data_IF_419348920317
#
_entry.id   IF_419348920317
#
_cell.length_a   1.000
_cell.length_b   1.000
_cell.length_c   1.000
_cell.angle_alpha   90.00
_cell.angle_beta   90.00
_cell.angle_gamma   90.00
#
_symmetry.space_group_name_H-M   'P 1'
#
loop_
_entity.id
_entity.type
_entity.pdbx_description
1 polymer ?
#
# COMPACT_ATOMS: atom_id res chain seq x y z
N UNK A 1 -12.49 38.88 -15.25
CA UNK A 1 -13.31 38.19 -15.74
C UNK A 1 -13.02 36.67 -16.25
N UNK A 2 -12.84 36.02 -15.49
CA UNK A 2 -13.21 34.41 -15.72
C UNK A 2 -14.27 33.72 -16.17
N UNK A 3 -14.45 33.42 -17.44
CA UNK A 3 -15.85 32.90 -17.86
C UNK A 3 -14.80 31.30 -17.96
N UNK A 4 -14.90 30.48 -16.74
CA UNK A 4 -15.04 29.01 -16.39
C UNK A 4 -16.25 27.74 -17.15
N UNK A 5 -16.32 27.84 -18.31
CA UNK A 5 -17.94 27.31 -18.69
C UNK A 5 -17.36 25.80 -17.98
N UNK A 6 -17.67 25.41 -17.08
CA UNK A 6 -18.22 24.12 -17.11
C UNK A 6 -19.42 23.12 -18.01
N UNK A 7 -18.53 22.33 -18.95
CA UNK A 7 -20.17 21.77 -20.01
C UNK A 7 -20.00 20.47 -18.84
N UNK A 8 -21.35 20.51 -18.49
CA UNK A 8 -21.93 19.25 -18.09
C UNK A 8 -21.59 18.48 -18.49
N UNK A 9 -21.03 17.25 -18.97
CA UNK A 9 -20.61 16.29 -19.55
C UNK A 9 -21.85 15.12 -19.25
N UNK A 10 -22.69 14.88 -19.40
CA UNK A 10 -24.13 13.79 -20.23
C UNK A 10 -23.50 12.39 -20.03
N UNK A 11 -23.14 11.72 -19.20
CA UNK A 11 -23.05 10.42 -19.50
C UNK A 11 -21.24 10.30 -19.99
N UNK A 12 -20.33 10.19 -19.31
CA UNK A 12 -19.04 10.31 -19.78
C UNK A 12 -19.05 8.02 -19.38
N UNK A 13 -19.27 7.51 -20.82
CA UNK A 13 -19.25 6.07 -20.02
C UNK A 13 -17.89 5.77 -20.41
N UNK A 14 -17.46 5.44 -19.02
CA UNK A 14 -15.81 5.67 -18.42
C UNK A 14 -15.50 3.77 -18.96
N UNK A 15 -14.91 3.65 -19.94
CA UNK A 15 -14.78 2.44 -21.11
C UNK A 15 -13.75 1.32 -19.88
N UNK A 16 -14.51 1.31 -18.91
CA UNK A 16 -13.39 0.00 -18.27
C UNK A 16 -13.05 -1.52 -19.16
N UNK A 17 -12.13 -1.12 -19.60
CA UNK A 17 -11.67 -2.57 -20.66
C UNK A 17 -11.38 -3.90 -20.09
N UNK A 18 -10.63 -3.58 -18.78
CA UNK A 18 -10.07 -4.21 -18.16
C UNK A 18 -10.31 -5.11 -17.09
N UNK A 19 -11.63 -4.94 -16.82
CA UNK A 19 -11.88 -4.83 -15.31
C UNK A 19 -12.76 -5.82 -14.09
N UNK A 20 -12.70 -6.79 -13.78
CA UNK A 20 -13.11 -7.80 -12.91
C UNK A 20 -14.41 -6.56 -12.01
N UNK A 21 -15.74 -7.45 -12.65
CA UNK A 21 -16.44 -5.95 -11.91
C UNK A 21 -16.70 -6.26 -10.25
N UNK A 22 -15.86 -7.58 -9.52
CA UNK A 22 -15.73 -7.76 -8.41
C UNK A 22 -14.39 -6.60 -7.63
N UNK A 23 -13.23 -6.68 -8.27
CA UNK A 23 -12.48 -5.56 -7.82
C UNK A 23 -13.04 -3.99 -7.80
N UNK A 24 -13.71 -3.65 -9.07
CA UNK A 24 -14.25 -2.38 -9.01
C UNK A 24 -15.63 -2.00 -8.16
N UNK A 25 -16.27 -3.33 -7.44
CA UNK A 25 -17.21 -3.35 -6.49
C UNK A 25 -16.13 -3.02 -5.24
N UNK A 26 -15.13 -3.45 -4.88
CA UNK A 26 -14.52 -3.22 -3.80
C UNK A 26 -13.54 -2.17 -4.07
N UNK A 27 -13.40 -1.34 -4.55
CA UNK A 27 -12.79 0.05 -5.05
C UNK A 27 -14.02 0.95 -4.57
N UNK A 28 -15.07 0.98 -5.38
CA UNK A 28 -16.54 1.83 -4.98
C UNK A 28 -16.86 1.43 -3.40
N UNK A 29 -16.75 0.02 -3.08
CA UNK A 29 -17.11 -0.14 -1.60
C UNK A 29 -15.99 0.77 -1.02
N UNK A 30 -14.98 0.43 -0.74
CA UNK A 30 -13.96 1.21 0.29
C UNK A 30 -14.03 3.44 -0.11
N UNK A 31 -14.25 3.38 -1.61
CA UNK A 31 -14.41 5.12 -1.55
C UNK A 31 -15.92 5.39 -0.85
N UNK A 32 -16.85 4.87 -0.49
CA UNK A 32 -18.18 5.28 0.20
C UNK A 32 -17.88 4.47 1.67
N UNK A 33 -17.26 3.35 1.87
CA UNK A 33 -17.55 3.37 3.61
C UNK A 33 -15.89 3.74 4.47
N UNK A 34 -14.84 3.38 3.44
CA UNK A 34 -13.51 3.98 4.26
C UNK A 34 -12.76 2.75 4.04
N UNK A 35 -13.59 1.13 3.70
CA UNK A 35 -12.91 -0.03 4.05
C UNK A 35 -13.38 -0.60 2.96
N UNK A 36 -13.00 -1.93 2.41
CA UNK A 36 -13.44 -2.93 0.93
C UNK A 36 -13.70 -4.33 2.04
N UNK A 37 -15.22 -5.01 1.35
CA UNK A 37 -15.04 -6.43 2.22
C UNK A 37 -14.26 -7.72 1.44
N UNK A 38 -13.22 -8.26 1.63
CA UNK A 38 -12.88 -9.37 0.79
C UNK A 38 -13.60 -10.51 1.50
N UNK A 39 -14.20 -11.59 0.78
CA UNK A 39 -14.97 -12.50 1.59
C UNK A 39 -13.92 -12.87 2.35
N UNK A 40 -12.85 -13.19 2.02
CA UNK A 40 -12.22 -13.46 2.84
C UNK A 40 -11.76 -13.17 4.36
N UNK A 41 -11.59 -12.22 4.91
CA UNK A 41 -10.93 -11.48 6.25
C UNK A 41 -12.24 -10.23 6.01
N UNK A 42 -13.62 -11.02 6.94
CA UNK A 42 -14.71 -10.19 7.54
C UNK A 42 -14.26 -9.69 8.05
N UNK A 43 -14.41 -7.88 8.01
CA UNK A 43 -13.91 -7.17 8.72
C UNK A 43 -14.45 -7.07 10.69
N UNK A 44 -13.44 -7.74 11.25
CA UNK A 44 -14.14 -7.74 12.29
C UNK A 44 -14.21 -6.52 13.45
N UNK A 45 -13.92 -5.52 12.72
CA UNK A 45 -14.29 -3.72 13.23
C UNK A 45 -15.70 -3.91 13.61
N UNK A 46 -16.38 -4.61 13.74
CA UNK A 46 -18.26 -4.69 13.40
C UNK A 46 -18.56 -4.99 15.20
N UNK A 47 -17.86 -5.51 15.99
CA UNK A 47 -17.70 -5.57 17.36
C UNK A 47 -18.08 -4.04 18.26
N UNK A 48 -18.99 -3.79 17.66
CA UNK A 48 -19.79 -2.19 18.16
C UNK A 48 -19.41 -2.85 19.64
N UNK A 49 -18.54 -2.17 20.43
CA UNK A 49 -18.79 -1.80 22.23
C UNK A 49 -20.19 -1.22 22.38
N UNK A 50 -21.52 -1.78 22.00
CA UNK A 50 -22.37 -1.48 22.74
C UNK A 50 -22.50 -2.38 24.41
N UNK A 51 -21.23 -1.83 25.00
CA UNK A 51 -21.31 -2.54 26.47
C UNK A 51 -22.18 -0.52 26.40
N UNK A 52 -23.29 -0.74 26.94
CA UNK A 52 -23.87 -0.42 28.25
C UNK A 52 -23.10 0.42 29.06
N UNK A 53 -22.65 1.51 29.07
CA UNK A 53 -22.66 2.55 29.50
C UNK A 53 -23.86 3.29 30.62
N UNK A 54 -24.45 2.84 31.53
CA UNK A 54 -25.46 3.08 32.47
C UNK A 54 -24.93 4.17 32.98
N UNK A 55 -25.43 5.59 32.23
CA UNK A 55 -25.35 6.79 33.07
C UNK A 55 -25.84 6.85 34.24
N UNK A 56 -25.07 6.12 35.48
CA UNK A 56 -25.44 6.72 36.97
C UNK A 56 -24.24 7.29 37.85
N UNK A 57 -23.86 8.54 37.43
CA UNK A 57 -22.98 8.95 37.97
C UNK A 57 -22.83 10.68 38.56
N UNK A 58 -23.96 10.82 38.94
CA UNK A 58 -23.99 12.73 40.23
C UNK A 58 -22.90 12.81 40.48
N UNK A 59 -21.89 13.35 40.17
CA UNK A 59 -20.60 13.86 41.18
C UNK A 59 -20.08 15.03 40.15
N UNK A 60 -20.71 16.14 40.73
CA UNK A 60 -20.32 17.41 41.60
C UNK A 60 -18.92 17.97 41.26
N UNK A 61 -19.10 19.12 41.18
CA UNK A 61 -18.25 20.13 41.04
C UNK A 61 -16.82 20.35 41.41
N UNK A 62 -16.00 21.58 40.63
CA UNK A 62 -14.93 21.98 40.71
C UNK A 62 -14.09 22.45 39.11
N UNK A 63 -14.59 23.87 39.79
CA UNK A 63 -13.57 25.01 38.85
C UNK A 63 -11.89 24.71 38.43
N UNK A 64 -11.75 25.34 37.29
CA UNK A 64 -10.78 25.89 37.31
C UNK A 64 -10.46 26.83 35.99
N UNK A 65 -10.89 28.21 35.66
CA UNK A 65 -10.29 29.01 34.78
C UNK A 65 -8.94 29.39 34.93
N UNK A 66 -8.24 28.85 33.85
CA UNK A 66 -6.78 29.76 34.28
C UNK A 66 -6.66 30.13 32.75
N UNK A 67 -6.99 31.11 31.73
CA UNK A 67 -6.17 32.46 31.45
C UNK A 67 -4.85 31.67 30.50
N UNK A 68 -4.83 32.37 29.67
CA UNK A 68 -3.85 32.75 28.97
C UNK A 68 -2.42 31.82 28.48
N UNK A 69 -2.40 32.41 27.05
CA UNK A 69 -1.29 32.44 26.37
C UNK A 69 -1.28 33.09 25.47
N UNK A 70 -1.30 34.26 24.89
CA UNK A 70 -1.20 34.90 23.19
C UNK A 70 0.44 34.82 22.87
N UNK A 71 0.43 33.89 21.94
CA UNK A 71 1.80 33.59 21.56
C UNK A 71 1.68 34.35 19.86
N UNK A 72 1.82 35.68 20.08
CA UNK A 72 2.11 36.19 18.71
C UNK A 72 3.21 35.78 17.94
N UNK A 73 3.13 35.31 17.11
CA UNK A 73 4.87 34.87 16.42
C UNK A 73 4.18 35.59 14.60
N UNK A 74 4.40 36.69 14.15
CA UNK A 74 4.99 37.17 12.76
C UNK A 74 6.25 37.35 12.72
N UNK A 75 6.77 35.90 11.50
CA UNK A 75 7.87 36.07 10.89
C UNK A 75 7.32 36.50 9.03
N UNK A 76 7.54 38.15 8.99
CA UNK A 76 7.41 38.21 7.47
C UNK A 76 8.68 37.70 6.96
N UNK A 77 8.29 36.58 6.00
CA UNK A 77 9.32 36.44 5.18
C UNK A 77 9.50 37.33 3.96
N UNK A 78 10.28 38.03 4.10
CA UNK A 78 11.09 39.30 3.06
C UNK A 78 10.96 38.29 1.37
N UNK A 79 9.84 38.70 0.68
CA UNK A 79 10.24 38.36 -0.49
C UNK A 79 11.27 39.50 -1.70
N UNK A 80 12.25 38.71 -1.61
CA UNK A 80 13.35 39.51 -2.26
C UNK A 80 13.20 39.63 -3.77
N UNK A 81 12.78 40.73 -4.08
CA UNK A 81 13.17 40.38 -5.47
C UNK A 81 14.08 40.35 -6.30
N UNK A 82 13.81 39.67 -7.33
CA UNK A 82 15.18 39.81 -8.40
C UNK A 82 14.61 40.16 -10.19
N UNK A 83 15.21 41.64 -9.49
CA UNK A 83 15.45 42.00 -11.51
C UNK A 83 16.78 42.24 -11.93
N UNK A 84 17.15 41.58 -12.73
CA UNK A 84 18.02 41.82 -13.71
C UNK A 84 17.56 41.16 -15.35
N UNK A 85 17.31 41.50 -16.49
CA UNK A 85 17.48 40.92 -17.47
C UNK A 85 18.81 40.53 -17.98
N UNK A 86 18.39 39.40 -19.04
CA UNK A 86 19.37 39.23 -19.54
C UNK A 86 18.91 39.06 -21.38
N UNK A 87 18.80 39.79 -22.19
CA UNK A 87 18.56 39.67 -23.68
C UNK A 87 20.10 39.46 -24.17
N UNK A 88 20.30 38.17 -24.87
CA UNK A 88 21.38 37.29 -25.58
C UNK A 88 20.52 37.26 -26.69
N UNK A 89 20.27 37.61 -27.59
CA UNK A 89 19.72 36.93 -28.97
C UNK A 89 21.24 36.59 -29.31
N UNK A 90 21.17 34.89 -29.31
CA UNK A 90 22.09 33.72 -30.48
C UNK A 90 20.76 33.23 -31.02
N UNK A 91 21.22 33.42 -32.37
CA UNK A 91 20.70 32.16 -33.07
C UNK A 91 21.30 30.91 -33.08
N UNK A 92 21.09 29.75 -33.01
CA UNK A 92 22.04 28.72 -33.35
C UNK A 92 20.67 27.67 -33.78
N UNK A 93 20.79 27.42 -35.25
CA UNK A 93 20.11 26.47 -35.65
C UNK A 93 21.01 25.06 -34.83
N UNK A 94 20.91 24.06 -34.05
CA UNK A 94 21.09 23.11 -33.49
C UNK A 94 20.31 21.46 -33.07
N UNK A 95 20.18 20.81 -33.92
CA UNK A 95 19.79 19.75 -33.57
C UNK A 95 18.20 19.36 -32.25
N UNK A 96 17.09 19.25 -32.82
CA UNK A 96 16.17 18.84 -31.51
C UNK A 96 16.58 17.60 -31.06
N UNK A 97 16.75 17.73 -29.92
CA UNK A 97 17.47 16.63 -28.76
C UNK A 97 15.89 16.24 -28.21
N UNK A 98 15.69 15.50 -28.49
CA UNK A 98 14.08 15.27 -27.11
C UNK A 98 14.52 15.23 -26.05
N UNK A 99 14.57 16.03 -25.25
CA UNK A 99 14.57 16.34 -23.73
C UNK A 99 13.04 15.80 -23.53
N UNK A 100 12.69 14.38 -23.05
CA UNK A 100 11.64 14.19 -22.29
C UNK A 100 11.62 14.63 -20.58
N UNK A 101 11.28 15.96 -21.01
CA UNK A 101 10.72 16.69 -19.17
C UNK A 101 9.57 16.26 -19.27
N UNK A 102 9.70 15.00 -18.70
CA UNK A 102 8.58 14.74 -17.46
C UNK A 102 8.97 15.38 -16.24
N UNK A 103 7.67 16.51 -16.32
CA UNK A 103 7.63 17.04 -15.12
C UNK A 103 6.97 16.40 -14.30
N UNK A 104 7.96 15.88 -13.15
CA UNK A 104 8.25 15.07 -11.82
C UNK A 104 7.05 15.89 -10.89
N UNK A 105 6.00 16.29 -10.98
CA UNK A 105 5.73 17.31 -10.15
C UNK A 105 5.94 16.79 -8.49
N UNK A 106 5.98 17.45 -7.44
CA UNK A 106 6.69 17.59 -6.19
C UNK A 106 5.65 15.76 -5.68
N UNK A 107 4.54 15.56 -6.37
CA UNK A 107 3.48 13.62 -5.42
C UNK A 107 4.54 12.51 -5.98
N UNK A 108 5.46 12.82 -6.58
CA UNK A 108 6.45 11.28 -6.98
C UNK A 108 6.93 10.94 -6.34
N UNK A 109 7.26 11.37 -5.27
CA UNK A 109 7.39 10.71 -4.07
C UNK A 109 7.34 8.78 -4.11
N UNK A 110 7.75 8.44 -5.16
CA UNK A 110 7.38 6.85 -4.58
C UNK A 110 8.11 5.88 -3.65
N UNK A 111 7.44 5.47 -2.35
CA UNK A 111 8.31 4.95 -0.70
C UNK A 111 8.96 4.55 -1.39
N UNK A 112 9.91 5.01 -0.75
CA UNK A 112 11.63 4.07 -0.43
C UNK A 112 11.01 2.79 0.01
N UNK A 113 12.15 1.64 -0.49
CA UNK A 113 11.75 0.31 0.50
C UNK A 113 12.05 -0.01 2.07
N UNK A 114 12.67 1.84 2.65
CA UNK A 114 12.68 1.44 4.18
C UNK A 114 11.04 1.88 4.66
N UNK A 115 10.36 2.70 3.79
CA UNK A 115 9.49 3.20 4.50
C UNK A 115 8.02 2.42 4.50
N UNK A 116 8.24 1.20 3.39
CA UNK A 116 7.17 -0.04 3.79
C UNK A 116 7.75 -0.84 5.10
N UNK A 117 8.64 -0.95 5.58
CA UNK A 117 9.41 -1.38 6.98
C UNK A 117 9.21 -0.11 7.85
N UNK A 118 9.23 0.45 7.40
CA UNK A 118 9.07 1.85 8.76
C UNK A 118 7.30 1.85 9.07
N UNK A 119 6.54 1.74 7.61
CA UNK A 119 5.29 1.55 7.91
C UNK A 119 4.20 0.61 8.48
N UNK A 120 5.36 -0.60 8.78
CA UNK A 120 4.94 -1.69 9.18
C UNK A 120 5.60 -1.94 10.54
N UNK A 121 6.56 -1.07 10.74
CA UNK A 121 7.23 -1.27 12.51
C UNK A 121 6.52 -0.06 13.10
N UNK A 122 5.58 0.69 12.81
CA UNK A 122 5.15 1.59 13.42
C UNK A 122 3.62 1.79 13.89
N UNK A 123 3.70 0.73 15.07
CA UNK A 123 2.81 0.38 15.98
C UNK A 123 2.86 -0.66 16.89
N UNK A 124 4.25 -0.67 17.63
CA UNK A 124 4.17 -1.40 18.66
C UNK A 124 4.48 -0.44 20.14
N UNK A 125 3.21 0.23 20.36
CA UNK A 125 3.06 1.21 21.90
C UNK A 125 3.10 -0.74 22.94
N UNK A 126 3.94 -0.93 23.30
CA UNK A 126 4.92 -1.34 23.91
C UNK A 126 3.19 -1.93 25.52
N UNK A 127 2.64 -2.42 25.41
CA UNK A 127 1.96 -2.81 26.17
C UNK A 127 1.62 -4.29 26.46
N UNK A 128 3.14 -4.84 26.73
CA UNK A 128 3.19 -6.56 27.00
C UNK A 128 3.27 -6.42 28.31
N UNK A 129 2.27 -6.54 29.22
CA UNK A 129 2.17 -7.29 30.47
C UNK A 129 0.57 -7.49 31.35
N UNK A 130 0.12 -8.47 31.04
CA UNK A 130 -1.01 -8.38 31.44
C UNK A 130 -2.66 -9.31 30.71
N UNK A 131 -1.95 -10.36 29.89
CA UNK A 131 -3.80 -11.38 30.25
C UNK A 131 -2.99 -12.86 30.28
N UNK A 132 -3.45 -13.32 31.56
CA UNK A 132 -3.26 -14.21 32.15
C UNK A 132 -3.58 -15.78 31.47
N UNK A 133 -3.01 -16.53 31.22
CA UNK A 133 -2.94 -17.57 30.43
C UNK A 133 -4.60 -18.61 31.00
N UNK A 134 -5.36 -18.17 30.53
CA UNK A 134 -7.04 -19.11 30.87
C UNK A 134 -8.04 -18.69 30.30
N UNK A 135 -7.96 -20.33 29.53
CA UNK A 135 -9.55 -20.28 29.19
C UNK A 135 -10.00 -20.24 28.01
N UNK A 136 -9.23 -19.90 26.62
CA UNK A 136 -9.94 -20.11 25.65
C UNK A 136 -9.49 -21.58 24.89
N UNK A 137 -10.84 -22.23 25.46
CA UNK A 137 -11.36 -23.62 25.24
C UNK A 137 -12.84 -24.01 24.54
N UNK A 138 -13.23 -22.70 24.40
CA UNK A 138 -15.01 -22.69 23.43
C UNK A 138 -14.63 -21.93 22.14
N UNK A 139 -13.97 -21.36 21.69
CA UNK A 139 -13.73 -20.73 19.85
C UNK A 139 -13.25 -21.86 18.72
N UNK A 140 -13.66 -22.94 19.27
CA UNK A 140 -13.57 -23.76 17.78
C UNK A 140 -14.55 -23.42 16.86
N UNK A 141 -13.87 -23.40 15.88
CA UNK A 141 -14.37 -23.63 14.05
C UNK A 141 -14.99 -22.73 13.91
N UNK A 142 -14.76 -21.34 14.20
CA UNK A 142 -15.28 -20.24 12.59
C UNK A 142 -13.66 -19.80 11.61
N UNK A 143 -13.00 -20.69 12.20
CA UNK A 143 -11.86 -20.20 10.77
C UNK A 143 -12.47 -21.57 9.42
N UNK A 144 -13.68 -20.51 9.11
CA UNK A 144 -14.42 -21.04 8.09
C UNK A 144 -13.23 -21.36 7.09
N UNK A 145 -13.15 -22.24 5.98
CA UNK A 145 -12.27 -22.44 4.85
C UNK A 145 -12.36 -21.45 4.08
N UNK A 146 -11.92 -20.38 4.40
CA UNK A 146 -11.87 -18.96 2.98
C UNK A 146 -10.85 -19.67 2.17
N UNK A 147 -10.87 -19.52 0.99
CA UNK A 147 -10.32 -19.66 -0.03
C UNK A 147 -8.93 -18.42 0.40
N UNK A 148 -7.90 -18.90 0.17
CA UNK A 148 -6.91 -17.90 0.71
C UNK A 148 -6.76 -17.03 -0.92
N UNK A 149 -7.13 -15.49 -0.81
CA UNK A 149 -7.08 -15.00 -2.18
C UNK A 149 -6.26 -14.25 -2.13
N UNK A 150 -4.87 -14.22 -2.82
CA UNK A 150 -4.33 -13.55 -3.15
C UNK A 150 -4.21 -12.17 -3.94
N UNK A 151 -4.92 -12.69 -4.99
CA UNK A 151 -4.92 -12.00 -6.32
C UNK A 151 -6.50 -10.61 -6.17
N UNK A 152 -6.96 -11.42 -5.56
CA UNK A 152 -7.88 -9.46 -4.91
C UNK A 152 -7.08 -8.89 -4.27
N UNK A 153 -6.12 -8.80 -3.32
CA UNK A 153 -5.97 -7.79 -3.01
C UNK A 153 -4.60 -7.36 -3.84
N UNK A 154 -3.81 -8.02 -4.91
CA UNK A 154 -2.96 -7.35 -5.68
C UNK A 154 -3.54 -6.54 -6.89
N UNK A 155 -4.45 -7.27 -6.94
CA UNK A 155 -5.28 -6.20 -7.88
C UNK A 155 -5.67 -5.24 -7.62
N UNK A 156 -6.40 -5.07 -6.33
CA UNK A 156 -6.89 -3.82 -5.77
C UNK A 156 -5.49 -2.87 -5.90
N UNK A 157 -4.49 -3.35 -5.36
CA UNK A 157 -3.03 -1.87 -4.94
C UNK A 157 -2.81 -1.66 -6.25
N UNK A 158 -3.02 -2.66 -7.35
CA UNK A 158 -2.95 -1.83 -9.31
C UNK A 158 -3.74 -1.31 -9.47
N UNK A 159 -4.88 -1.75 -9.02
CA UNK A 159 -6.33 -0.13 -9.09
C UNK A 159 -5.50 0.97 -8.50
N UNK A 160 -5.99 0.73 -7.17
CA UNK A 160 -5.16 1.97 -5.98
C UNK A 160 -4.22 2.89 -6.60
N UNK A 161 -3.06 2.04 -7.08
CA UNK A 161 -2.01 2.64 -8.29
C UNK A 161 -3.08 3.63 -8.77
N UNK A 162 -3.47 3.08 -10.06
CA UNK A 162 -3.74 3.76 -11.04
C UNK A 162 -4.62 4.67 -11.04
N UNK A 163 -5.59 4.89 -9.95
CA UNK A 163 -6.56 6.05 -9.63
C UNK A 163 -5.56 6.64 -8.67
N UNK A 164 -4.26 6.35 -8.23
CA UNK A 164 -4.01 7.15 -7.40
C UNK A 164 -4.84 7.63 -5.77
N UNK A 165 -5.04 6.32 -5.34
CA UNK A 165 -6.06 6.43 -3.82
C UNK A 165 -5.03 5.81 -2.53
N UNK A 166 -4.00 6.64 -2.07
CA UNK A 166 -3.41 6.08 -1.48
C UNK A 166 -3.44 5.30 -0.53
N UNK A 167 -4.66 5.66 0.68
CA UNK A 167 -5.53 4.72 1.60
C UNK A 167 -5.66 3.46 1.21
N UNK A 168 -6.38 2.91 -0.19
CA UNK A 168 -6.94 1.91 -0.57
C UNK A 168 -5.61 0.83 -1.38
N UNK A 169 -4.41 1.95 -1.59
CA UNK A 169 -3.13 1.18 -1.87
C UNK A 169 -2.81 1.16 -0.63
N UNK A 170 -2.21 1.41 0.26
CA UNK A 170 -1.44 1.42 1.53
C UNK A 170 -2.57 -0.22 2.55
N UNK A 171 -3.58 -0.19 2.18
CA UNK A 171 -4.83 -1.50 2.91
C UNK A 171 -4.61 -2.44 2.42
N UNK A 172 -4.64 -2.59 0.91
CA UNK A 172 -4.39 -3.46 -0.49
C UNK A 172 -3.23 -4.46 -0.03
N UNK A 173 -1.69 -3.44 -0.33
CA UNK A 173 -0.65 -3.96 0.31
C UNK A 173 -0.32 -4.74 1.31
N UNK A 174 -0.76 -4.09 2.82
CA UNK A 174 -1.03 -4.45 3.71
C UNK A 174 -1.33 -6.25 4.32
N UNK A 175 -2.91 -6.14 3.23
CA UNK A 175 -3.75 -7.40 3.37
C UNK A 175 -3.12 -8.04 2.37
N UNK A 176 -2.42 -8.02 1.05
CA UNK A 176 -1.14 -8.60 0.33
C UNK A 176 -0.44 -9.61 1.32
N UNK A 177 0.47 -8.84 1.70
CA UNK A 177 1.75 -8.99 2.93
C UNK A 177 1.12 -9.93 3.42
N UNK A 178 0.40 -9.52 4.20
CA UNK A 178 0.21 -10.20 5.85
C UNK A 178 -0.24 -12.06 4.99
N UNK A 179 -1.47 -11.96 4.00
CA UNK A 179 -1.74 -13.23 4.10
C UNK A 179 -0.64 -14.39 3.32
N UNK A 180 0.05 -13.16 2.33
CA UNK A 180 1.13 -13.89 1.89
C UNK A 180 2.20 -14.98 2.66
N UNK A 181 2.69 -13.93 3.66
CA UNK A 181 3.57 -14.12 4.95
C UNK A 181 2.74 -16.10 5.22
N UNK A 182 1.93 -15.92 5.70
CA UNK A 182 0.95 -16.80 6.73
C UNK A 182 0.53 -18.02 5.69
N UNK A 183 0.70 -17.98 4.23
CA UNK A 183 -0.10 -18.64 3.81
C UNK A 183 0.62 -19.26 2.30
N UNK A 184 1.49 -18.52 1.83
CA UNK A 184 2.46 -18.68 0.99
C UNK A 184 2.64 -19.96 0.45
N UNK A 185 3.30 -20.23 1.06
CA UNK A 185 3.53 -21.77 1.09
C UNK A 185 2.46 -23.12 1.00
N UNK A 186 1.26 -22.92 1.54
CA UNK A 186 0.51 -24.16 1.64
C UNK A 186 -0.10 -23.16 0.33
N UNK A 187 -0.09 -22.43 -0.66
CA UNK A 187 -0.92 -21.92 -1.79
C UNK A 187 -0.28 -22.62 -2.94
N UNK A 188 -0.92 -23.13 -3.81
CA UNK A 188 -0.03 -23.97 -5.12
C UNK A 188 -0.12 -23.18 -6.30
N UNK A 189 -1.31 -22.10 -6.03
CA UNK A 189 -1.12 -21.14 -7.31
C UNK A 189 -0.21 -19.88 -6.95
N UNK A 190 0.37 -19.98 -5.69
CA UNK A 190 1.52 -18.69 -5.69
C UNK A 190 1.99 -18.33 -6.70
N UNK A 191 2.76 -19.32 -7.59
CA UNK A 191 3.55 -18.82 -8.70
C UNK A 191 2.28 -18.15 -9.40
N UNK A 192 1.26 -17.98 -9.90
CA UNK A 192 0.65 -17.58 -10.73
C UNK A 192 0.14 -15.96 -10.34
N UNK A 193 0.18 -16.11 -8.76
CA UNK A 193 0.16 -14.78 -8.30
C UNK A 193 1.36 -14.02 -8.33
N UNK A 194 2.99 -14.55 -8.59
CA UNK A 194 3.95 -13.79 -9.13
C UNK A 194 3.60 -13.69 -10.29
N UNK A 195 3.48 -13.77 -11.14
CA UNK A 195 3.30 -13.65 -12.37
C UNK A 195 1.81 -12.80 -12.94
N UNK A 196 0.90 -12.25 -11.77
CA UNK A 196 0.23 -11.66 -11.90
C UNK A 196 0.71 -10.08 -11.55
N UNK A 197 1.66 -10.25 -10.53
CA UNK A 197 2.24 -9.35 -10.13
C UNK A 197 3.61 -8.79 -11.05
N UNK A 198 4.04 -9.81 -11.84
CA UNK A 198 5.18 -9.46 -12.99
C UNK A 198 4.39 -8.31 -13.88
N UNK A 199 3.00 -8.71 -14.21
CA UNK A 199 2.20 -8.00 -14.85
C UNK A 199 1.54 -6.64 -14.92
N UNK A 200 1.45 -6.48 -13.37
CA UNK A 200 0.65 -5.33 -13.07
C UNK A 200 1.48 -4.61 -12.49
N UNK A 201 2.93 -5.12 -12.03
CA UNK A 201 3.28 -3.70 -11.62
C UNK A 201 4.58 -3.29 -11.95
N UNK A 202 4.87 -1.98 -11.87
CA UNK A 202 6.46 -1.50 -12.36
C UNK A 202 8.39 -2.65 -11.97
N UNK A 203 8.92 -2.39 -12.60
CA UNK A 203 10.20 -3.25 -12.35
C UNK A 203 10.75 -2.80 -10.77
N UNK A 204 10.62 -1.65 -10.34
CA UNK A 204 10.95 -1.03 -8.89
C UNK A 204 9.84 -1.05 -7.61
N UNK A 205 8.70 -2.22 -8.60
CA UNK A 205 7.85 -1.96 -7.17
C UNK A 205 8.59 -2.93 -6.52
N UNK A 206 8.23 -2.15 -4.82
CA UNK A 206 8.42 -2.33 -3.77
C UNK A 206 7.52 -3.90 -3.17
N UNK A 207 6.53 -4.22 -3.90
CA UNK A 207 5.71 -5.57 -3.74
C UNK A 207 6.46 -6.74 -4.24
N UNK A 208 7.25 -6.35 -5.98
CA UNK A 208 7.85 -7.33 -6.39
C UNK A 208 9.53 -8.27 -5.33
N UNK A 209 10.30 -7.07 -4.86
CA UNK A 209 11.22 -7.13 -3.45
C UNK A 209 10.36 -7.76 -2.68
N UNK A 210 9.69 -7.52 -2.18
CA UNK A 210 9.05 -8.24 -0.76
C UNK A 210 9.09 -9.58 -1.24
N UNK A 211 8.04 -9.68 -2.40
CA UNK A 211 7.64 -11.39 -2.87
C UNK A 211 9.23 -12.42 -2.86
N UNK A 212 10.52 -11.59 -4.01
CA UNK A 212 11.44 -12.30 -4.11
C UNK A 212 12.09 -12.35 -2.92
N UNK A 213 12.19 -11.75 -1.82
CA UNK A 213 12.64 -12.06 -0.44
C UNK A 213 12.04 -13.34 -0.11
N UNK A 214 10.75 -13.27 0.01
CA UNK A 214 9.56 -14.22 0.63
C UNK A 214 10.58 -15.96 -0.08
N UNK A 215 10.37 -15.94 -1.42
CA UNK A 215 10.65 -16.82 -2.27
C UNK A 215 11.88 -17.41 -1.93
N UNK A 216 13.11 -16.41 -2.12
CA UNK A 216 14.02 -16.79 -1.42
C UNK A 216 14.68 -17.50 0.08
N UNK A 217 13.83 -17.17 0.61
CA UNK A 217 14.33 -17.42 2.08
C UNK A 217 14.00 -19.16 2.14
N UNK A 218 12.93 -19.52 1.45
CA UNK A 218 12.43 -20.95 0.92
C UNK A 218 13.38 -21.45 -0.12
N UNK A 219 13.29 -21.04 -1.29
CA UNK A 219 14.10 -21.42 -2.09
C UNK A 219 14.81 -22.58 -1.82
N UNK A 220 16.11 -22.24 -1.26
CA UNK A 220 17.11 -22.73 -0.30
C UNK A 220 17.04 -24.24 0.53
N UNK A 221 15.66 -24.13 0.98
CA UNK A 221 15.16 -24.92 1.80
C UNK A 221 14.51 -26.46 1.40
N UNK A 222 13.77 -25.35 0.73
CA UNK A 222 12.79 -26.68 -0.01
C UNK A 222 12.82 -26.84 -1.70
N UNK A 223 12.98 -28.37 -1.96
CA UNK A 223 12.98 -28.40 -3.00
C UNK A 223 11.42 -28.58 -3.61
N UNK A 224 10.49 -28.59 -3.44
CA UNK A 224 9.37 -28.79 -3.96
C UNK A 224 8.92 -27.17 -4.59
N UNK A 225 9.68 -26.05 -3.78
CA UNK A 225 9.21 -24.85 -3.68
C UNK A 225 10.24 -24.77 -5.24
N UNK A 226 11.50 -24.94 -5.61
CA UNK A 226 12.11 -24.95 -6.67
C UNK A 226 11.57 -25.24 -7.75
N UNK A 227 10.81 -26.99 -7.76
CA UNK A 227 10.17 -27.46 -8.52
C UNK A 227 8.97 -26.89 -9.22
N UNK A 228 8.32 -26.12 -8.14
CA UNK A 228 6.90 -25.01 -8.38
C UNK A 228 7.22 -24.21 -9.38
N UNK A 229 8.62 -23.38 -8.77
CA UNK A 229 8.97 -22.11 -9.26
C UNK A 229 9.72 -22.31 -10.87
N UNK A 230 10.65 -23.33 -10.98
CA UNK A 230 11.27 -23.63 -12.12
C UNK A 230 10.52 -23.33 -13.62
N UNK A 231 9.44 -23.32 -13.92
CA UNK A 231 8.96 -22.93 -15.27
C UNK A 231 8.26 -21.69 -15.40
N UNK A 232 8.47 -20.81 -14.02
CA UNK A 232 8.62 -19.05 -13.49
C UNK A 232 9.80 -18.55 -14.19
N UNK A 233 11.01 -19.02 -13.43
CA UNK A 233 12.38 -18.60 -13.25
C UNK A 233 12.92 -18.73 -14.85
N UNK A 234 12.33 -20.20 -15.45
CA UNK A 234 12.46 -20.35 -17.25
C UNK A 234 11.97 -19.04 -18.55
N UNK A 235 10.20 -18.34 -17.62
CA UNK A 235 9.70 -17.27 -18.59
C UNK A 235 10.16 -16.41 -18.42
N UNK A 236 10.61 -16.08 -17.04
CA UNK A 236 10.72 -14.61 -16.71
C UNK A 236 12.10 -14.51 -16.04
N UNK A 237 12.88 -13.96 -17.20
CA UNK A 237 14.27 -13.58 -16.43
C UNK A 237 14.74 -12.54 -16.02
N UNK A 238 13.37 -11.73 -15.92
CA UNK A 238 13.63 -10.22 -14.94
C UNK A 238 13.95 -11.04 -13.39
N UNK A 239 12.79 -11.61 -13.01
CA UNK A 239 12.11 -12.49 -11.82
C UNK A 239 13.66 -12.91 -11.11
N UNK A 240 14.45 -14.11 -12.03
CA UNK A 240 15.30 -14.33 -11.71
C UNK A 240 16.50 -14.14 -11.66
N UNK A 241 16.96 -13.17 -12.29
CA UNK A 241 17.96 -12.09 -11.47
C UNK A 241 17.74 -11.49 -10.20
N UNK A 242 16.43 -10.81 -10.43
CA UNK A 242 15.82 -10.46 -8.59
C UNK A 242 16.13 -11.19 -8.02
N UNK A 243 15.82 -12.52 -8.18
CA UNK A 243 15.82 -13.80 -7.02
C UNK A 243 17.66 -13.68 -6.89
N UNK A 244 18.02 -14.16 -7.96
CA UNK A 244 19.85 -14.62 -7.25
C UNK A 244 20.35 -13.52 -7.26
N UNK A 245 20.29 -12.46 -7.17
CA UNK A 245 20.84 -11.18 -6.45
C UNK A 245 20.35 -11.44 -4.71
N UNK A 246 19.27 -11.26 -4.70
CA UNK A 246 18.76 -11.20 -3.12
C UNK A 246 19.12 -12.79 -2.39
N UNK A 247 19.71 -13.54 -2.92
CA UNK A 247 20.37 -14.68 -2.49
C UNK A 247 21.75 -14.84 -1.89
N UNK A 248 22.77 -13.90 -3.05
CA UNK A 248 23.80 -13.37 -2.72
C UNK A 248 24.18 -12.47 -1.73
N UNK A 249 22.66 -11.36 -1.59
CA UNK A 249 22.50 -10.58 -0.36
C UNK A 249 22.24 -10.99 1.15
N UNK A 250 22.17 -12.39 0.77
CA UNK A 250 21.48 -13.47 2.33
C UNK A 250 23.09 -13.94 2.71
N UNK A 251 23.25 -14.32 1.45
CA UNK A 251 24.55 -15.31 1.56
C UNK A 251 25.75 -14.29 2.37
N UNK A 252 26.25 -12.68 1.65
CA UNK A 252 27.11 -11.92 2.35
C UNK A 252 26.35 -11.63 3.84
N UNK A 253 25.34 -11.17 4.08
CA UNK A 253 24.78 -11.16 5.41
C UNK A 253 24.76 -12.28 6.39
N UNK A 254 25.22 -13.36 6.14
CA UNK A 254 25.32 -14.36 6.86
C UNK A 254 26.88 -14.68 7.66
N UNK A 255 27.73 -13.93 6.90
CA UNK A 255 28.98 -14.23 7.28
C UNK A 255 30.06 -12.85 8.25
#
# INVERSE_FOLDING_TARGET
MCRIGRKDTKGSVLCVQDKDPIIFKMLLEFLYKGYYTDNVHPNVEGEKDEEDRDCDGDGDEGYNEEEDDDTQGKEEMDIGKYDDGNDSDEEDDDEMDLVSDADTGPWARHPTTNEVDAFLRGHDDGEADRYGNEEIRGAGNRLNSYPIDLITPLRLYTMAQKYSIPLLKAQALREFVRTAELHWSSYDQFPNVVVELLRCTARRDPLRDFVARLVVAQYSVDPDVRTKFRPLLESYAEFSADLLDKMVDLLEASK
#
